data_IF_133234265995
#
_entry.id   IF_133234265995
#
_cell.length_a   1.000
_cell.length_b   1.000
_cell.length_c   1.000
_cell.angle_alpha   90.00
_cell.angle_beta   90.00
_cell.angle_gamma   90.00
#
_symmetry.space_group_name_H-M   'P 1'
#
loop_
_entity.id
_entity.type
_entity.pdbx_description
1 polymer ?
#
# COMPACT_ATOMS: atom_id res chain seq x y z
N UNK A 1 -5.78 35.38 -16.98
CA UNK A 1 -3.97 34.50 -17.22
C UNK A 1 -4.12 33.73 -16.21
N UNK A 2 -4.46 33.44 -14.62
CA UNK A 2 -4.33 32.16 -13.48
C UNK A 2 -5.87 31.37 -14.62
N UNK A 3 -7.06 31.66 -14.86
CA UNK A 3 -7.82 30.56 -15.71
C UNK A 3 -7.28 29.61 -16.57
N UNK A 4 -6.21 29.75 -17.61
CA UNK A 4 -5.64 28.49 -17.70
C UNK A 4 -4.79 28.16 -17.52
N UNK A 5 -4.05 28.27 -16.28
CA UNK A 5 -3.21 27.22 -15.35
C UNK A 5 -4.12 25.96 -14.23
N UNK A 6 -5.24 26.82 -14.12
CA UNK A 6 -6.46 26.10 -13.29
C UNK A 6 -7.45 25.11 -13.97
N UNK A 7 -7.73 25.39 -15.28
CA UNK A 7 -7.95 24.53 -16.41
C UNK A 7 -7.43 23.12 -16.68
N UNK A 8 -6.14 23.69 -16.91
CA UNK A 8 -4.59 22.54 -17.27
C UNK A 8 -4.53 21.57 -15.66
N UNK A 9 -4.50 22.30 -14.81
CA UNK A 9 -4.55 21.44 -13.12
C UNK A 9 -5.99 20.73 -13.00
N UNK A 10 -6.80 21.10 -13.46
CA UNK A 10 -8.54 20.52 -13.14
C UNK A 10 -8.25 19.08 -14.54
N UNK A 11 -7.65 19.16 -15.30
CA UNK A 11 -7.77 18.32 -16.89
C UNK A 11 -6.59 17.27 -16.22
N UNK A 12 -5.36 17.45 -15.90
CA UNK A 12 -4.39 16.19 -15.28
C UNK A 12 -4.69 15.68 -13.73
N UNK A 13 -5.67 16.43 -13.25
CA UNK A 13 -6.42 15.51 -12.20
C UNK A 13 -7.95 15.13 -12.61
N UNK A 14 -8.44 15.18 -13.31
CA UNK A 14 -9.44 14.84 -14.19
C UNK A 14 -8.63 13.35 -14.73
N UNK A 15 -7.44 13.62 -15.43
CA UNK A 15 -7.13 12.19 -16.15
C UNK A 15 -6.43 11.80 -15.38
N UNK A 16 -6.06 12.14 -14.14
CA UNK A 16 -4.89 10.59 -13.19
C UNK A 16 -6.17 10.31 -12.21
N UNK A 17 -7.58 10.59 -11.98
CA UNK A 17 -8.37 10.22 -10.84
C UNK A 17 -8.93 8.94 -12.04
N UNK A 18 -9.57 9.10 -12.88
CA UNK A 18 -9.83 8.54 -14.57
C UNK A 18 -9.19 7.31 -14.77
N UNK A 19 -7.55 7.21 -14.36
CA UNK A 19 -7.13 6.18 -14.06
C UNK A 19 -6.93 4.74 -13.59
N UNK A 20 -7.82 5.27 -12.15
CA UNK A 20 -8.05 4.42 -11.07
C UNK A 20 -9.74 3.76 -11.49
N UNK A 21 -9.38 2.88 -11.53
CA UNK A 21 -10.78 2.25 -12.03
C UNK A 21 -11.56 1.60 -11.05
N UNK A 22 -11.82 2.03 -9.75
CA UNK A 22 -12.15 1.93 -8.41
C UNK A 22 -13.47 3.29 -8.84
N UNK A 23 -13.25 4.04 -9.87
CA UNK A 23 -13.75 5.69 -9.83
C UNK A 23 -14.16 5.90 -11.19
N UNK A 24 -15.77 6.22 -11.38
CA UNK A 24 -16.47 7.10 -11.83
C UNK A 24 -16.33 8.25 -11.48
N UNK A 25 -15.20 8.72 -12.67
CA UNK A 25 -14.97 10.33 -12.72
C UNK A 25 -15.76 10.77 -13.79
N UNK A 26 -16.81 11.96 -13.50
CA UNK A 26 -17.87 12.70 -14.01
C UNK A 26 -16.88 13.32 -15.00
N UNK A 27 -17.46 13.81 -16.68
CA UNK A 27 -16.42 14.75 -17.29
C UNK A 27 -16.01 15.86 -16.85
N UNK A 28 -15.07 16.63 -17.05
CA UNK A 28 -14.66 17.73 -17.03
C UNK A 28 -15.39 19.01 -17.10
N UNK A 29 -16.15 18.42 -18.53
CA UNK A 29 -17.32 19.90 -19.15
C UNK A 29 -18.72 20.22 -17.71
N UNK A 30 -18.82 19.19 -17.16
CA UNK A 30 -20.14 19.19 -15.80
C UNK A 30 -19.40 19.81 -14.77
N UNK A 31 -18.15 19.67 -14.41
CA UNK A 31 -17.95 20.48 -13.61
C UNK A 31 -17.13 21.67 -13.59
N UNK A 32 -17.42 22.29 -14.99
CA UNK A 32 -17.09 23.64 -15.45
C UNK A 32 -18.22 24.15 -14.88
N UNK A 33 -19.59 24.05 -15.26
CA UNK A 33 -20.87 24.72 -14.50
C UNK A 33 -20.35 25.07 -13.44
N UNK A 34 -19.68 24.32 -12.01
CA UNK A 34 -19.52 25.09 -11.14
C UNK A 34 -18.38 26.22 -10.90
N UNK A 35 -18.03 26.52 -12.02
CA UNK A 35 -16.32 27.41 -11.74
C UNK A 35 -16.68 28.69 -11.43
N UNK A 36 -15.90 28.94 -10.58
CA UNK A 36 -16.23 30.36 -9.97
C UNK A 36 -17.59 31.06 -8.96
N UNK A 37 -18.40 30.10 -9.19
CA UNK A 37 -20.01 29.80 -8.47
C UNK A 37 -19.59 29.64 -6.73
N UNK A 38 -19.65 30.27 -5.73
CA UNK A 38 -20.43 30.19 -4.75
C UNK A 38 -21.43 29.21 -4.29
N UNK A 39 -21.27 27.48 -4.27
CA UNK A 39 -22.53 26.58 -4.21
C UNK A 39 -22.25 25.92 -3.26
N UNK A 40 -23.35 25.44 -2.49
CA UNK A 40 -22.99 24.28 -1.75
C UNK A 40 -22.35 23.26 -2.03
N UNK A 41 -21.87 22.39 -1.63
CA UNK A 41 -21.38 21.26 -2.55
C UNK A 41 -22.13 20.65 -2.47
N UNK A 42 -23.18 19.82 -1.43
CA UNK A 42 -24.51 19.21 -1.12
C UNK A 42 -25.30 18.86 -2.32
N UNK A 43 -25.71 20.08 -2.72
CA UNK A 43 -25.87 20.65 -3.96
C UNK A 43 -24.81 19.86 -5.20
N UNK A 44 -24.09 19.91 -5.41
CA UNK A 44 -23.29 19.74 -6.82
C UNK A 44 -22.97 18.20 -6.51
N UNK A 45 -22.98 17.09 -5.45
CA UNK A 45 -23.31 16.18 -5.05
C UNK A 45 -24.43 15.58 -5.79
N UNK A 46 -25.73 16.40 -5.42
CA UNK A 46 -27.13 15.88 -5.49
C UNK A 46 -27.02 16.19 -7.53
N UNK A 47 -26.99 16.95 -8.23
CA UNK A 47 -26.66 17.58 -9.19
C UNK A 47 -26.23 16.89 -10.32
N UNK A 48 -25.14 16.30 -9.78
CA UNK A 48 -23.81 15.57 -10.68
C UNK A 48 -24.03 13.92 -10.62
N UNK A 49 -24.51 13.60 -9.58
CA UNK A 49 -24.86 12.35 -9.03
C UNK A 49 -23.05 11.82 -7.93
N UNK A 50 -22.42 12.42 -7.21
CA UNK A 50 -21.06 12.56 -7.06
C UNK A 50 -21.32 12.00 -5.39
N UNK A 51 -20.87 11.05 -5.36
CA UNK A 51 -20.56 11.19 -3.88
C UNK A 51 -19.43 11.94 -3.11
N UNK A 52 -18.23 12.13 -3.83
CA UNK A 52 -16.77 12.81 -3.57
C UNK A 52 -16.93 14.01 -4.59
N UNK A 53 -16.17 15.36 -4.01
CA UNK A 53 -15.48 16.12 -5.08
C UNK A 53 -14.18 16.42 -4.96
N UNK A 54 -13.46 17.07 -5.72
CA UNK A 54 -12.53 17.38 -5.88
C UNK A 54 -12.32 19.31 -5.79
N UNK A 55 -12.07 20.14 -5.13
CA UNK A 55 -12.19 21.43 -5.34
C UNK A 55 -11.00 21.79 -5.15
N UNK A 56 -10.60 23.04 -5.67
CA UNK A 56 -9.55 23.72 -5.34
C UNK A 56 -9.45 25.64 -5.72
N UNK A 57 -8.37 25.74 -5.09
CA UNK A 57 -7.92 27.04 -5.86
C UNK A 57 -6.49 27.13 -6.15
N UNK A 58 -6.35 28.48 -7.75
CA UNK A 58 -5.07 28.54 -7.83
C UNK A 58 -4.83 29.73 -7.81
N UNK A 59 -3.59 30.46 -7.25
CA UNK A 59 -3.16 31.92 -6.71
C UNK A 59 -1.65 32.01 -7.62
N UNK A 60 -1.61 33.21 -7.90
CA UNK A 60 -0.09 33.53 -8.40
C UNK A 60 0.06 34.67 -7.96
N UNK A 61 1.23 35.12 -7.07
CA UNK A 61 2.27 35.82 -6.13
C UNK A 61 3.34 36.08 -6.03
N UNK A 62 4.43 37.07 -6.59
CA UNK A 62 5.41 37.06 -6.26
C UNK A 62 6.55 36.11 -7.02
N UNK A 63 5.94 36.25 -8.43
CA UNK A 63 6.97 34.94 -9.16
C UNK A 63 6.34 33.34 -8.88
N UNK A 64 5.27 32.84 -7.88
CA UNK A 64 5.03 31.86 -7.25
C UNK A 64 3.86 31.74 -7.88
N UNK A 65 3.45 30.08 -7.39
CA UNK A 65 1.94 29.84 -8.32
C UNK A 65 1.40 28.61 -7.04
N UNK A 66 0.42 29.14 -6.01
CA UNK A 66 0.07 28.22 -4.90
C UNK A 66 -1.37 27.92 -5.40
N UNK A 67 -1.30 26.18 -5.46
CA UNK A 67 -2.37 25.70 -5.86
C UNK A 67 -2.90 24.70 -4.52
N UNK A 68 -4.09 25.01 -3.64
CA UNK A 68 -4.49 24.30 -3.04
C UNK A 68 -5.93 23.85 -3.34
N UNK A 69 -5.48 22.28 -2.81
CA UNK A 69 -6.73 21.24 -3.32
C UNK A 69 -7.63 20.56 -2.17
N UNK A 70 -8.45 20.13 -2.03
CA UNK A 70 -9.65 19.34 -0.99
C UNK A 70 -10.47 18.57 -1.36
N UNK A 71 -10.67 17.27 -1.15
CA UNK A 71 -11.34 16.12 -0.98
C UNK A 71 -12.33 16.50 -0.47
N UNK A 72 -13.64 16.50 -0.43
CA UNK A 72 -14.88 16.60 0.33
C UNK A 72 -15.95 15.51 -0.38
N UNK A 73 -16.49 14.73 1.00
CA UNK A 73 -17.89 14.44 0.68
C UNK A 73 -18.42 15.12 0.80
N UNK A 74 -19.68 14.92 -0.75
CA UNK A 74 -20.98 15.17 -0.50
C UNK A 74 -21.99 15.49 -0.15
N UNK A 75 -22.59 14.38 0.34
CA UNK A 75 -23.61 14.24 1.01
C UNK A 75 -23.40 15.36 2.22
N UNK A 76 -22.12 14.74 3.22
CA UNK A 76 -22.37 15.59 4.59
C UNK A 76 -21.47 16.89 4.45
N UNK A 77 -20.82 17.42 3.41
CA UNK A 77 -20.01 18.64 3.25
C UNK A 77 -18.42 18.47 3.80
N UNK A 78 -17.98 17.19 4.67
CA UNK A 78 -17.01 17.22 5.13
C UNK A 78 -15.71 17.00 4.50
N UNK A 79 -14.82 17.43 4.33
CA UNK A 79 -13.31 17.44 4.17
C UNK A 79 -12.79 16.25 4.07
N UNK A 80 -12.64 15.35 3.47
CA UNK A 80 -11.42 14.08 3.77
C UNK A 80 -9.76 14.60 4.11
N UNK A 81 -9.62 15.26 2.86
CA UNK A 81 -8.13 15.47 2.90
C UNK A 81 -8.04 16.89 2.52
N UNK A 82 -6.91 17.94 2.56
CA UNK A 82 -6.65 18.54 1.84
C UNK A 82 -4.88 18.87 1.66
N UNK A 83 -4.51 19.28 0.68
CA UNK A 83 -3.18 19.85 0.51
C UNK A 83 -3.04 21.55 -0.20
N UNK A 84 -1.83 21.94 0.07
CA UNK A 84 -0.96 22.85 -0.47
C UNK A 84 0.53 22.83 -0.95
N UNK A 85 0.08 23.49 -2.13
CA UNK A 85 1.76 23.13 -3.16
C UNK A 85 1.91 24.34 -3.81
N UNK A 86 2.77 25.08 -3.85
CA UNK A 86 3.88 26.13 -3.74
C UNK A 86 4.94 25.65 -4.42
N UNK A 87 4.98 26.56 -5.95
CA UNK A 87 6.34 26.26 -6.34
C UNK A 87 6.94 27.56 -7.35
N UNK A 88 7.87 28.11 -7.90
CA UNK A 88 8.29 28.90 -8.99
C UNK A 88 7.37 28.72 -10.16
N UNK A 89 7.23 29.83 -10.75
CA UNK A 89 6.45 29.87 -12.00
C UNK A 89 7.04 29.22 -13.44
N UNK A 90 7.98 28.64 -13.35
CA UNK A 90 8.81 28.53 -14.65
C UNK A 90 9.09 26.88 -14.55
N UNK A 91 8.14 26.18 -14.23
CA UNK A 91 7.57 24.62 -14.59
C UNK A 91 6.75 24.93 -14.46
N UNK A 92 5.46 25.32 -15.35
CA UNK A 92 3.82 25.10 -14.93
C UNK A 92 3.80 23.78 -15.47
N UNK A 93 3.86 22.61 -16.68
CA UNK A 93 3.62 21.43 -16.66
C UNK A 93 4.30 20.37 -15.62
N UNK A 94 5.28 20.64 -15.39
CA UNK A 94 6.02 19.81 -13.96
C UNK A 94 5.47 20.12 -12.94
N UNK A 95 4.54 21.03 -12.81
CA UNK A 95 3.64 21.61 -11.24
C UNK A 95 2.30 20.73 -11.79
N UNK A 96 1.82 20.65 -12.98
CA UNK A 96 0.67 20.20 -12.87
C UNK A 96 0.71 18.84 -12.77
N UNK A 97 1.76 18.12 -13.94
CA UNK A 97 2.10 16.47 -13.27
C UNK A 97 1.96 15.66 -11.96
N UNK A 98 2.72 16.89 -10.77
CA UNK A 98 2.96 16.21 -9.70
C UNK A 98 1.85 16.54 -8.76
N UNK A 99 1.32 17.67 -9.05
CA UNK A 99 -0.41 17.97 -8.39
C UNK A 99 -1.14 17.28 -8.55
N UNK A 100 -1.52 15.93 -9.56
CA UNK A 100 -2.41 15.72 -10.53
C UNK A 100 -1.91 14.33 -9.91
N UNK A 101 -0.44 13.99 -9.80
CA UNK A 101 0.01 12.08 -8.76
C UNK A 101 -0.26 12.40 -7.46
N UNK A 102 0.04 13.39 -6.78
CA UNK A 102 -0.52 13.46 -5.29
C UNK A 102 -1.91 13.79 -4.89
N UNK A 103 -2.89 14.30 -5.84
CA UNK A 103 -4.16 14.46 -5.71
C UNK A 103 -4.59 12.86 -5.77
N UNK A 104 -3.99 12.14 -6.65
CA UNK A 104 -4.58 10.50 -7.40
C UNK A 104 -4.15 10.10 -6.40
N UNK A 105 -2.80 10.16 -5.68
CA UNK A 105 -2.41 8.79 -4.87
C UNK A 105 -2.99 9.12 -3.72
N UNK A 106 -3.30 10.92 -3.55
CA UNK A 106 -3.99 11.04 -1.57
C UNK A 106 -5.38 10.74 -1.79
N UNK A 107 -5.86 10.91 -2.67
CA UNK A 107 -7.45 10.68 -2.67
C UNK A 107 -8.42 9.27 -2.48
N UNK A 108 -7.38 8.60 -3.63
CA UNK A 108 -7.72 7.03 -2.95
C UNK A 108 -7.45 6.12 -1.53
N UNK A 109 -6.77 6.74 -0.96
CA UNK A 109 -7.03 6.56 0.47
C UNK A 109 -7.94 6.76 1.60
N UNK A 110 -8.31 8.39 1.33
CA UNK A 110 -9.13 8.90 1.64
C UNK A 110 -10.35 8.20 1.55
N UNK A 111 -11.18 8.25 0.11
CA UNK A 111 -12.13 7.97 -0.54
C UNK A 111 -12.53 6.61 0.25
N UNK A 112 -11.38 5.49 -0.17
CA UNK A 112 -11.24 4.01 0.67
C UNK A 112 -11.62 4.06 1.89
N UNK A 113 -11.31 4.76 3.19
CA UNK A 113 -11.75 5.17 4.38
C UNK A 113 -12.63 5.19 4.49
N UNK A 114 -13.25 6.62 3.73
CA UNK A 114 -15.03 6.89 3.80
C UNK A 114 -15.47 5.61 3.36
N UNK A 115 -15.38 4.61 2.25
CA UNK A 115 -16.26 3.94 2.09
C UNK A 115 -16.05 2.54 3.20
N UNK A 116 -15.18 2.27 3.44
CA UNK A 116 -15.26 1.16 4.50
C UNK A 116 -15.78 1.72 6.00
N UNK A 117 -15.88 3.20 6.10
CA UNK A 117 -16.94 3.32 7.24
C UNK A 117 -18.15 3.60 7.09
N UNK A 118 -18.65 3.85 6.06
CA UNK A 118 -20.04 3.19 5.74
C UNK A 118 -20.27 2.05 5.24
N UNK A 119 -19.31 1.11 4.71
CA UNK A 119 -19.62 -0.31 4.67
C UNK A 119 -20.11 -1.27 6.11
N UNK A 120 -19.16 -0.45 7.25
CA UNK A 120 -19.49 -0.80 8.81
C UNK A 120 -20.48 -0.37 9.60
N UNK A 121 -21.06 0.97 9.30
CA UNK A 121 -22.72 1.53 9.59
C UNK A 121 -23.53 0.75 8.56
N UNK A 122 -23.26 -0.23 7.76
CA UNK A 122 -24.46 -1.08 6.84
C UNK A 122 -24.72 -2.19 7.31
N UNK A 123 -25.98 -2.58 8.26
CA UNK A 123 -26.50 -3.52 8.61
C UNK A 123 -25.77 -4.98 7.82
N UNK A 124 -25.77 -5.65 8.58
CA UNK A 124 -24.71 -7.43 8.21
C UNK A 124 -25.39 -7.94 6.78
N UNK A 125 -26.96 -8.10 6.93
CA UNK A 125 -28.06 -8.79 5.89
C UNK A 125 -27.70 -8.05 4.45
N UNK A 126 -27.60 -6.77 4.74
CA UNK A 126 -27.62 -6.21 3.31
C UNK A 126 -26.17 -5.79 2.46
N UNK A 127 -25.28 -6.83 2.96
CA UNK A 127 -23.71 -6.56 2.71
C UNK A 127 -23.99 -7.50 1.50
N UNK A 128 -22.78 -6.31 0.58
CA UNK A 128 -22.63 -7.71 -0.79
C UNK A 128 -21.12 -7.66 -0.51
N UNK A 129 -20.61 -8.85 -1.92
CA UNK A 129 -19.24 -9.01 -1.42
C UNK A 129 -18.44 -7.72 -1.38
N UNK A 130 -18.49 -6.62 -2.13
CA UNK A 130 -17.91 -5.53 -1.93
C UNK A 130 -17.43 -4.98 -0.54
N UNK A 131 -18.55 -4.89 -0.28
CA UNK A 131 -19.21 -3.89 1.86
C UNK A 131 -17.93 -4.99 2.47
N UNK A 132 -18.21 -6.12 2.53
CA UNK A 132 -17.33 -7.15 3.28
C UNK A 132 -15.96 -7.30 2.91
N UNK A 133 -15.27 -6.97 1.43
CA UNK A 133 -14.31 -6.53 1.33
C UNK A 133 -13.76 -5.35 1.58
N UNK A 134 -14.08 -4.25 1.68
CA UNK A 134 -14.19 -3.57 1.76
C UNK A 134 -13.78 -3.03 4.05
N UNK A 135 -14.49 -3.67 4.74
CA UNK A 135 -14.33 -4.14 5.80
C UNK A 135 -13.30 -5.21 5.66
N UNK A 136 -12.49 -5.66 5.18
CA UNK A 136 -11.49 -6.50 5.23
C UNK A 136 -10.39 -5.80 5.27
N UNK A 137 -10.48 -3.87 4.31
CA UNK A 137 -9.13 -3.96 3.89
C UNK A 137 -7.87 -3.32 5.50
N UNK A 138 -8.85 -2.72 6.28
CA UNK A 138 -8.26 -2.03 7.44
C UNK A 138 -7.31 -3.49 8.44
N UNK A 139 -8.03 -4.80 8.17
CA UNK A 139 -7.28 -5.84 8.83
C UNK A 139 -6.31 -6.16 8.19
N UNK A 140 -6.98 -5.94 5.96
CA UNK A 140 -5.34 -6.15 5.68
C UNK A 140 -3.91 -5.56 5.71
N UNK A 141 -4.64 -4.51 5.75
CA UNK A 141 -3.37 -3.43 5.57
C UNK A 141 -2.21 -3.24 7.05
N UNK A 142 -3.07 -3.94 8.38
CA UNK A 142 -2.47 -3.97 9.53
C UNK A 142 -0.82 -4.90 10.05
N UNK A 143 -1.07 -5.55 9.07
CA UNK A 143 -0.15 -7.02 9.15
C UNK A 143 0.36 -7.20 10.64
N UNK A 144 -0.95 -7.81 10.71
CA UNK A 144 -0.76 -8.33 12.22
C UNK A 144 -1.64 -9.85 12.37
N UNK A 145 -0.58 -10.73 12.76
CA UNK A 145 -1.65 -12.08 12.68
C UNK A 145 -2.91 -11.75 12.96
N UNK A 146 -3.93 -11.57 14.53
CA UNK A 146 -5.19 -11.57 14.36
C UNK A 146 -6.00 -10.40 13.16
N UNK A 147 -5.11 -9.59 12.71
CA UNK A 147 -5.91 -8.19 11.40
C UNK A 147 -6.21 -9.77 10.24
N UNK A 148 -4.62 -10.49 10.01
CA UNK A 148 -4.69 -11.00 8.75
C UNK A 148 -6.25 -12.03 8.91
N UNK A 149 -6.66 -13.24 10.20
CA UNK A 149 -7.23 -14.03 10.46
C UNK A 149 -8.71 -13.08 9.68
N UNK A 150 -8.97 -11.88 10.71
CA UNK A 150 -10.51 -11.25 10.65
C UNK A 150 -9.96 -10.71 9.31
N UNK A 151 -9.23 -10.60 8.08
CA UNK A 151 -9.20 -10.45 6.87
C UNK A 151 -9.59 -11.18 6.06
N UNK A 152 -8.99 -12.78 6.41
CA UNK A 152 -9.24 -13.56 5.73
C UNK A 152 -10.73 -14.33 5.82
N UNK A 153 -11.65 -13.88 7.21
CA UNK A 153 -13.12 -14.49 7.52
C UNK A 153 -14.08 -13.90 6.62
N UNK A 154 -13.33 -12.41 6.09
CA UNK A 154 -14.41 -11.38 5.94
C UNK A 154 -14.29 -11.43 4.24
N UNK A 155 -13.24 -12.01 3.59
CA UNK A 155 -13.18 -12.57 2.47
C UNK A 155 -13.94 -13.90 1.78
N UNK A 156 -13.38 -14.49 3.25
CA UNK A 156 -14.54 -15.96 3.01
C UNK A 156 -15.93 -15.69 2.79
N UNK A 157 -16.41 -14.67 3.94
CA UNK A 157 -18.00 -14.26 3.56
C UNK A 157 -17.97 -13.23 2.58
N UNK A 158 -17.53 -12.46 2.14
CA UNK A 158 -17.57 -12.01 0.59
C UNK A 158 -17.52 -13.14 -0.80
N UNK A 159 -16.69 -14.01 -0.46
CA UNK A 159 -16.71 -15.35 -1.05
C UNK A 159 -17.68 -15.97 -1.47
N UNK A 160 -18.58 -16.01 -0.34
CA UNK A 160 -20.08 -16.84 0.05
C UNK A 160 -20.69 -16.31 -0.95
N UNK A 161 -20.62 -15.49 -1.05
CA UNK A 161 -21.82 -14.08 -1.81
C UNK A 161 -21.54 -13.78 -3.13
N UNK A 162 -20.01 -13.97 -3.40
CA UNK A 162 -20.16 -14.37 -5.09
C UNK A 162 -19.06 -14.87 -4.84
N UNK A 163 -18.82 -16.48 -5.48
CA UNK A 163 -17.17 -16.89 -5.91
C UNK A 163 -16.26 -16.81 -6.64
N UNK A 164 -17.16 -15.93 -7.61
CA UNK A 164 -15.71 -15.20 -8.38
C UNK A 164 -15.51 -13.74 -8.28
N UNK A 165 -16.08 -12.90 -7.43
CA UNK A 165 -15.53 -11.83 -6.56
C UNK A 165 -14.02 -11.77 -6.92
N UNK A 166 -13.31 -11.32 -7.99
CA UNK A 166 -11.66 -11.50 -8.25
C UNK A 166 -11.08 -10.90 -7.28
N UNK A 167 -11.84 -9.79 -6.74
CA UNK A 167 -10.72 -8.74 -6.03
C UNK A 167 -10.40 -9.32 -4.71
N UNK A 168 -11.75 -9.98 -3.97
CA UNK A 168 -11.50 -10.48 -2.76
C UNK A 168 -10.66 -12.12 -2.86
N UNK A 169 -10.58 -12.49 -4.01
CA UNK A 169 -9.79 -13.96 -4.04
C UNK A 169 -8.54 -13.25 -4.07
N UNK A 170 -7.92 -12.04 -4.78
CA UNK A 170 -6.71 -11.75 -5.27
C UNK A 170 -6.16 -11.21 -3.58
N UNK A 171 -6.65 -10.47 -2.85
CA UNK A 171 -6.67 -9.87 -1.08
C UNK A 171 -6.58 -10.98 -0.15
N UNK A 172 -7.40 -12.07 -0.38
CA UNK A 172 -7.54 -13.39 0.05
C UNK A 172 -6.06 -14.53 -0.08
N UNK A 173 -5.31 -14.22 -1.57
CA UNK A 173 -4.18 -14.76 -1.62
C UNK A 173 -3.16 -13.81 -0.77
N UNK A 174 -2.76 -13.00 -0.85
CA UNK A 174 -2.07 -12.12 -0.25
C UNK A 174 -2.24 -12.23 1.25
N UNK A 175 -3.04 -12.56 1.77
CA UNK A 175 -3.15 -13.06 3.61
C UNK A 175 -2.63 -14.22 3.84
N UNK A 176 -2.99 -15.42 3.04
CA UNK A 176 -2.29 -16.72 2.63
C UNK A 176 -0.62 -16.43 2.86
N UNK A 177 -0.33 -15.55 2.02
CA UNK A 177 0.96 -15.47 1.47
C UNK A 177 2.15 -14.93 2.70
N UNK A 178 0.73 -13.96 3.43
CA UNK A 178 1.73 -13.31 4.76
C UNK A 178 1.84 -14.45 6.08
N UNK A 179 0.80 -15.25 5.49
CA UNK A 179 0.94 -16.30 7.01
C UNK A 179 2.45 -17.05 6.86
N UNK A 180 2.87 -17.44 5.51
CA UNK A 180 3.86 -18.11 5.78
C UNK A 180 4.86 -17.25 5.93
N UNK A 181 5.13 -15.78 5.14
CA UNK A 181 6.15 -14.78 5.44
C UNK A 181 6.71 -14.13 6.46
N UNK A 182 5.45 -13.92 7.55
CA UNK A 182 5.76 -13.41 8.83
C UNK A 182 5.38 -14.63 10.01
N UNK A 183 5.57 -15.79 9.53
CA UNK A 183 5.51 -17.32 10.41
C UNK A 183 4.51 -17.33 11.35
N UNK A 184 3.31 -17.18 10.73
CA UNK A 184 2.36 -17.26 11.81
C UNK A 184 1.71 -18.75 10.93
N UNK A 185 1.68 -19.02 10.28
CA UNK A 185 1.21 -20.74 9.42
C UNK A 185 1.75 -21.47 10.83
N UNK A 186 1.35 -22.36 11.20
CA UNK A 186 1.89 -23.99 12.22
C UNK A 186 2.25 -24.76 10.05
N UNK A 187 1.30 -25.02 9.40
CA UNK A 187 2.15 -25.37 8.19
C UNK A 187 2.06 -24.54 7.10
N UNK A 188 3.59 -24.48 6.90
CA UNK A 188 4.07 -22.89 5.78
C UNK A 188 3.61 -23.50 4.03
N UNK A 189 3.69 -24.45 4.07
CA UNK A 189 3.22 -25.68 2.71
C UNK A 189 1.70 -25.73 2.32
N UNK A 190 0.91 -25.66 3.56
CA UNK A 190 -0.59 -25.49 3.26
C UNK A 190 -0.74 -23.85 3.06
N UNK A 191 -0.61 -23.35 3.77
CA UNK A 191 -0.93 -21.66 3.15
C UNK A 191 -0.54 -21.40 2.29
N UNK A 192 0.64 -21.47 1.63
CA UNK A 192 1.35 -21.34 0.33
C UNK A 192 0.31 -22.10 -0.48
N UNK A 193 0.24 -23.35 -0.55
CA UNK A 193 -1.22 -24.12 -1.37
C UNK A 193 -2.47 -22.93 -1.41
N UNK A 194 -2.73 -22.65 -0.35
CA UNK A 194 -3.95 -21.61 -0.63
C UNK A 194 -3.57 -20.67 -1.22
N UNK A 195 -2.50 -19.91 -0.85
CA UNK A 195 -2.54 -18.58 -1.11
C UNK A 195 -2.62 -18.89 -3.24
N UNK A 196 -1.68 -19.63 -3.73
CA UNK A 196 -1.90 -19.98 -4.80
C UNK A 196 -3.11 -20.52 -5.51
N UNK A 197 -3.71 -21.39 -4.67
CA UNK A 197 -5.09 -21.79 -5.35
C UNK A 197 -5.92 -20.23 -5.49
N UNK A 198 -5.68 -19.19 -4.38
CA UNK A 198 -6.70 -17.79 -4.66
C UNK A 198 -6.29 -17.15 -5.82
N UNK A 199 -4.29 -16.90 -5.68
CA UNK A 199 -4.60 -16.38 -7.00
C UNK A 199 -4.39 -16.55 -8.59
N UNK A 200 -3.86 -17.64 -8.70
CA UNK A 200 -4.55 -18.63 -10.04
C UNK A 200 -5.55 -18.66 -10.49
N UNK A 201 -6.72 -18.47 -9.19
CA UNK A 201 -8.25 -18.30 -9.88
C UNK A 201 -8.44 -16.40 -9.69
N UNK A 202 -7.66 -15.50 -8.89
CA UNK A 202 -7.73 -14.39 -8.98
C UNK A 202 -7.42 -13.52 -10.48
N UNK A 203 -5.77 -14.38 -11.02
CA UNK A 203 -5.35 -14.36 -12.09
C UNK A 203 -6.28 -14.08 -13.55
N UNK A 204 -7.49 -15.20 -13.26
CA UNK A 204 -8.21 -15.53 -14.72
C UNK A 204 -9.61 -14.04 -14.34
N UNK A 205 -9.84 -13.55 -13.30
CA UNK A 205 -10.82 -12.86 -13.38
C UNK A 205 -10.68 -11.36 -13.15
N UNK A 206 -9.59 -11.12 -12.25
CA UNK A 206 -8.66 -9.48 -12.43
C UNK A 206 -8.30 -9.08 -13.76
N UNK A 207 -8.53 -8.11 -14.25
CA UNK A 207 -8.02 -7.62 -15.48
C UNK A 207 -7.69 -6.34 -15.53
N UNK A 208 -8.80 -5.30 -14.55
CA UNK A 208 -8.64 -3.83 -14.58
C UNK A 208 -8.58 -3.44 -13.01
N UNK A 209 -8.18 -3.90 -12.27
CA UNK A 209 -8.04 -3.49 -10.83
C UNK A 209 -6.74 -3.39 -10.41
N UNK A 210 -6.36 -2.30 -10.22
CA UNK A 210 -4.42 -2.25 -10.19
C UNK A 210 -4.07 -2.50 -8.81
N UNK A 211 -4.86 -2.36 -7.92
CA UNK A 211 -4.54 -3.17 -6.24
C UNK A 211 -4.34 -4.18 -6.01
N UNK A 212 -5.45 -5.08 -6.73
CA UNK A 212 -6.12 -6.76 -6.87
C UNK A 212 -4.50 -7.07 -7.51
N UNK A 213 -4.57 -6.84 -8.70
CA UNK A 213 -3.31 -7.35 -9.88
C UNK A 213 -1.67 -6.64 -8.80
N UNK A 214 -1.35 -6.01 -8.15
CA UNK A 214 -0.23 -5.86 -7.27
C UNK A 214 -0.50 -6.80 -6.25
N UNK A 215 -1.99 -7.05 -5.73
CA UNK A 215 -1.97 -8.36 -4.69
C UNK A 215 -1.53 -9.71 -5.06
N UNK A 216 -2.14 -9.84 -6.35
CA UNK A 216 -1.80 -11.22 -7.26
C UNK A 216 -0.31 -11.65 -7.35
N UNK A 217 0.72 -10.34 -8.00
CA UNK A 217 1.91 -10.55 -8.49
C UNK A 217 2.62 -10.44 -6.67
N UNK A 218 2.19 -9.76 -5.64
CA UNK A 218 3.20 -9.54 -4.42
C UNK A 218 2.48 -11.42 -3.88
N UNK A 219 1.31 -11.99 -3.99
CA UNK A 219 1.26 -13.35 -3.34
C UNK A 219 2.30 -14.48 -3.88
N UNK A 220 2.76 -14.25 -5.41
CA UNK A 220 3.07 -14.79 -6.43
C UNK A 220 5.00 -14.87 -5.91
N UNK A 221 5.15 -13.31 -5.77
CA UNK A 221 6.29 -13.20 -5.73
C UNK A 221 7.01 -13.83 -3.90
N UNK A 222 5.77 -14.14 -3.01
CA UNK A 222 6.19 -14.66 -1.83
C UNK A 222 5.90 -16.19 -1.77
N UNK A 223 5.77 -16.47 -2.82
CA UNK A 223 5.11 -18.34 -2.63
C UNK A 223 5.84 -18.39 -3.78
N UNK A 224 6.70 -18.47 -4.63
CA UNK A 224 6.59 -19.29 -6.08
C UNK A 224 8.46 -18.81 -6.47
N UNK A 225 9.07 -19.20 -6.80
CA UNK A 225 10.56 -18.78 -7.49
C UNK A 225 10.23 -17.76 -8.34
N UNK A 226 9.38 -17.91 -9.12
CA UNK A 226 9.11 -17.39 -10.49
C UNK A 226 8.62 -15.97 -10.41
N UNK A 227 9.68 -15.25 -10.24
CA UNK A 227 9.54 -13.48 -9.54
C UNK A 227 9.71 -13.10 -10.91
N UNK A 228 9.96 -13.49 -12.42
CA UNK A 228 9.05 -12.89 -13.46
C UNK A 228 7.61 -12.94 -14.12
N UNK A 229 7.33 -14.00 -13.33
CA UNK A 229 5.62 -13.87 -13.35
C UNK A 229 5.12 -13.11 -12.54
N UNK A 230 5.81 -12.89 -11.18
CA UNK A 230 5.21 -11.88 -10.23
C UNK A 230 5.27 -10.59 -10.56
N UNK A 231 6.61 -10.43 -11.15
CA UNK A 231 6.86 -9.21 -11.95
C UNK A 231 5.81 -8.50 -13.01
N UNK A 232 5.25 -9.32 -13.71
CA UNK A 232 4.34 -9.24 -14.66
C UNK A 232 2.81 -8.75 -14.56
N UNK A 233 2.31 -9.14 -13.08
CA UNK A 233 1.18 -8.86 -12.72
C UNK A 233 1.34 -7.35 -11.96
N UNK A 234 2.67 -7.16 -11.70
CA UNK A 234 2.98 -5.52 -10.58
C UNK A 234 2.86 -4.63 -11.35
N UNK A 235 3.84 -5.03 -12.80
CA UNK A 235 3.70 -4.42 -13.95
C UNK A 235 2.57 -3.92 -14.16
N UNK A 236 1.96 -4.98 -14.70
CA UNK A 236 0.06 -4.31 -15.43
C UNK A 236 -0.49 -3.93 -14.20
N UNK A 237 -0.35 -3.76 -13.11
CA UNK A 237 -1.31 -2.72 -12.11
C UNK A 237 -0.61 -1.57 -12.12
N UNK A 238 0.85 -0.91 -12.28
CA UNK A 238 1.51 0.19 -12.52
C UNK A 238 0.97 0.74 -13.71
N UNK A 239 1.09 -0.17 -14.89
CA UNK A 239 0.34 0.57 -16.12
C UNK A 239 -1.09 0.79 -16.29
N UNK A 240 -1.98 -0.17 -15.27
CA UNK A 240 -3.11 0.55 -15.28
C UNK A 240 -3.84 1.72 -14.43
N UNK A 241 -2.48 1.83 -13.10
CA UNK A 241 -2.63 3.23 -12.47
C UNK A 241 -1.19 3.40 -11.69
N UNK A 242 -0.60 4.16 -12.78
CA UNK A 242 1.15 4.63 -12.35
C UNK A 242 0.92 5.40 -10.96
N UNK A 243 0.07 5.67 -10.19
CA UNK A 243 -0.49 6.77 -8.87
C UNK A 243 -0.69 5.87 -8.26
N UNK A 244 -0.38 4.69 -8.21
CA UNK A 244 -1.08 3.48 -7.18
C UNK A 244 0.36 3.24 -6.35
N UNK A 245 0.21 3.77 -5.43
CA UNK A 245 1.38 3.37 -3.97
C UNK A 245 1.83 2.44 -3.94
N UNK A 246 0.24 1.45 -3.05
CA UNK A 246 0.75 0.22 -2.30
C UNK A 246 1.17 -0.82 -3.88
N UNK A 247 0.99 -0.50 -4.90
CA UNK A 247 1.67 -1.37 -6.38
C UNK A 247 3.48 -0.73 -6.58
N UNK A 248 3.31 0.10 -6.47
CA UNK A 248 5.10 0.84 -6.28
C UNK A 248 5.44 0.65 -4.81
N UNK A 249 4.86 -0.01 -3.80
CA UNK A 249 5.76 -0.52 -2.82
C UNK A 249 5.54 -1.82 -3.02
N UNK A 250 4.70 -2.94 -3.69
CA UNK A 250 4.91 -4.28 -3.84
C UNK A 250 5.70 -4.40 -5.28
N UNK A 251 6.08 -3.16 -6.39
CA UNK A 251 7.60 -3.07 -6.98
C UNK A 251 8.81 -3.61 -5.82
N UNK A 252 8.87 -2.29 -4.99
CA UNK A 252 9.88 -2.16 -3.99
C UNK A 252 10.27 -3.51 -3.12
N UNK A 253 9.55 -4.19 -2.93
CA UNK A 253 9.67 -5.87 -2.27
C UNK A 253 10.05 -6.46 -3.34
N UNK A 254 9.57 -6.58 -4.21
CA UNK A 254 10.27 -7.14 -5.68
C UNK A 254 11.36 -7.68 -5.55
N UNK A 255 11.42 -5.98 -6.00
CA UNK A 255 13.08 -5.64 -6.33
C UNK A 255 14.37 -5.90 -5.24
N UNK A 256 13.74 -6.32 -3.89
CA UNK A 256 14.29 -6.79 -2.80
C UNK A 256 14.60 -7.97 -3.05
N UNK A 257 13.36 -8.45 -3.09
CA UNK A 257 13.68 -10.31 -3.84
C UNK A 257 14.56 -10.43 -4.14
N UNK A 258 14.69 -9.68 -5.43
CA UNK A 258 15.58 -10.05 -6.52
C UNK A 258 16.92 -9.76 -5.99
N UNK A 259 17.26 -8.50 -5.18
CA UNK A 259 18.36 -8.58 -5.20
C UNK A 259 18.55 -6.84 -5.48
N UNK A 260 18.21 -6.22 -5.84
CA UNK A 260 17.59 -5.23 -7.05
C UNK A 260 17.90 -4.11 -5.48
N UNK A 261 18.76 -4.17 -4.94
CA UNK A 261 18.23 -2.78 -3.57
C UNK A 261 18.06 -1.17 -3.86
N UNK A 262 18.65 -1.07 -4.87
CA UNK A 262 18.82 0.63 -5.36
C UNK A 262 17.42 0.71 -6.31
N UNK A 263 17.28 -0.09 -7.15
CA UNK A 263 16.06 0.08 -7.52
C UNK A 263 14.57 -0.31 -6.60
N UNK A 264 14.84 -1.18 -5.98
CA UNK A 264 14.12 -1.38 -4.47
C UNK A 264 13.03 0.13 -3.81
N UNK A 265 14.51 0.83 -3.46
CA UNK A 265 14.85 2.40 -3.00
C UNK A 265 13.99 3.10 -3.89
N UNK A 266 14.15 3.46 -4.86
CA UNK A 266 13.60 4.22 -5.92
C UNK A 266 11.49 3.93 -5.81
N UNK A 267 11.71 2.49 -6.00
CA UNK A 267 10.01 2.02 -5.89
C UNK A 267 9.41 2.48 -4.60
N UNK A 268 10.25 2.60 -3.32
CA UNK A 268 9.53 2.81 -2.12
C UNK A 268 9.48 4.68 -1.83
N UNK A 269 10.69 4.97 -2.51
CA UNK A 269 10.74 6.81 -2.37
C UNK A 269 9.35 7.36 -3.49
N UNK A 270 9.01 6.24 -4.42
CA UNK A 270 7.88 6.56 -5.08
C UNK A 270 6.07 6.67 -4.32
N UNK A 271 6.60 5.17 -3.93
CA UNK A 271 5.66 4.94 -3.07
C UNK A 271 5.26 6.36 -2.14
N UNK A 272 6.13 6.32 -1.38
CA UNK A 272 5.95 6.97 -0.33
C UNK A 272 5.31 8.80 -0.66
N UNK A 273 6.22 9.14 -2.13
CA UNK A 273 5.88 10.82 -2.25
C UNK A 273 4.17 10.09 -2.72
N UNK A 274 4.00 9.55 -3.44
CA UNK A 274 2.42 9.12 -3.81
C UNK A 274 1.42 9.32 -2.50
N UNK A 275 1.82 8.97 -1.46
CA UNK A 275 0.96 8.59 -0.45
C UNK A 275 2.04 8.52 1.10
N UNK A 276 2.06 9.78 1.31
CA UNK A 276 3.10 9.82 2.27
C UNK A 276 2.24 9.28 3.96
N UNK A 277 0.93 9.89 4.12
CA UNK A 277 -0.16 8.93 4.97
C UNK A 277 -0.85 7.90 4.70
N UNK A 278 -0.63 7.03 3.98
CA UNK A 278 -1.06 5.61 3.92
C UNK A 278 -0.85 4.75 5.20
N UNK A 279 -2.26 3.99 5.66
CA UNK A 279 -2.25 3.04 6.60
C UNK A 279 -1.10 2.17 6.38
N UNK A 280 -0.49 1.95 5.06
CA UNK A 280 0.67 0.72 4.81
C UNK A 280 2.25 1.45 4.64
N UNK A 281 2.33 2.76 5.47
CA UNK A 281 3.56 3.34 5.13
C UNK A 281 4.62 3.14 6.25
N UNK A 282 4.58 2.49 6.78
CA UNK A 282 5.18 1.29 7.83
C UNK A 282 5.93 0.53 7.22
N UNK A 283 5.28 -0.23 6.06
CA UNK A 283 5.73 -1.04 5.60
C UNK A 283 6.64 -0.97 4.59
N UNK A 284 6.80 0.30 3.79
CA UNK A 284 7.27 1.07 2.81
C UNK A 284 9.21 1.25 3.89
N UNK A 285 8.62 1.75 4.71
CA UNK A 285 10.11 1.85 5.90
C UNK A 285 10.72 0.39 6.02
N UNK A 286 9.59 -0.27 6.48
CA UNK A 286 10.66 -1.94 6.51
C UNK A 286 11.40 -2.30 5.07
N UNK A 287 10.31 -1.95 3.80
CA UNK A 287 11.45 -2.69 2.77
C UNK A 287 13.17 -1.41 2.31
N UNK A 288 12.37 -0.20 2.53
CA UNK A 288 13.68 0.60 2.90
C UNK A 288 15.20 0.10 3.48
N UNK A 289 14.15 0.02 4.73
CA UNK A 289 15.37 -0.74 5.95
C UNK A 289 16.03 -1.87 5.19
N UNK A 290 15.33 -2.88 4.91
CA UNK A 290 15.55 -4.16 3.93
C UNK A 290 16.51 -3.87 2.98
N UNK A 291 16.19 -2.71 2.03
CA UNK A 291 17.71 -2.15 0.96
C UNK A 291 18.77 -1.86 1.42
N UNK A 292 18.34 -0.98 2.87
CA UNK A 292 19.50 -0.50 2.96
C UNK A 292 20.55 -1.18 3.80
N UNK A 293 19.94 -2.36 4.89
CA UNK A 293 20.72 -3.26 5.16
C UNK A 293 21.60 -4.16 4.22
N UNK A 294 21.50 -4.85 3.15
CA UNK A 294 21.57 -5.25 2.47
C UNK A 294 22.81 -4.50 1.63
N UNK A 295 22.85 -3.03 1.50
CA UNK A 295 23.74 -2.18 0.79
C UNK A 295 24.83 -1.94 1.61
N UNK A 296 24.68 -2.26 2.75
CA UNK A 296 25.61 -2.16 4.17
C UNK A 296 25.30 -1.06 4.86
N UNK A 297 24.09 -0.41 4.69
CA UNK A 297 23.97 1.07 5.75
C UNK A 297 23.02 0.59 6.77
N UNK A 298 23.87 -0.06 7.85
CA UNK A 298 23.14 -0.56 8.85
C UNK A 298 22.52 0.49 9.76
N UNK A 299 23.21 1.95 9.48
CA UNK A 299 22.75 3.23 10.40
C UNK A 299 21.39 3.49 10.09
N UNK A 300 21.33 3.68 9.23
CA UNK A 300 19.90 3.97 7.90
C UNK A 300 18.94 2.94 8.20
N UNK A 301 19.43 1.69 7.59
CA UNK A 301 18.55 0.65 8.14
C UNK A 301 17.77 0.46 9.30
N UNK A 302 18.35 0.61 10.63
CA UNK A 302 18.38 0.57 11.86
C UNK A 302 16.98 2.07 12.04
N UNK A 303 17.29 3.31 11.65
CA UNK A 303 16.37 4.42 11.66
C UNK A 303 15.24 4.29 10.79
N UNK A 304 15.29 3.38 10.02
CA UNK A 304 13.76 3.75 9.24
C UNK A 304 13.46 2.03 9.62
N UNK A 305 13.60 0.71 10.08
CA UNK A 305 13.26 -0.21 11.03
C UNK A 305 12.52 0.27 12.16
N UNK A 306 12.90 0.93 12.91
CA UNK A 306 12.35 1.75 14.04
C UNK A 306 11.24 3.37 13.87
N UNK A 307 11.83 3.60 12.66
CA UNK A 307 10.78 4.71 12.02
C UNK A 307 8.90 3.54 11.30
N UNK A 308 9.13 2.32 10.64
CA UNK A 308 8.20 1.56 10.55
C UNK A 308 7.69 1.10 11.90
N UNK A 309 8.47 0.58 12.80
CA UNK A 309 7.80 0.15 14.41
C UNK A 309 6.94 1.43 14.55
N UNK A 310 7.46 2.75 14.33
CA UNK A 310 6.47 3.40 15.16
C UNK A 310 5.45 4.11 14.49
N UNK A 311 5.82 3.78 13.18
CA UNK A 311 4.04 4.06 12.19
C UNK A 311 3.53 3.03 12.23
N UNK A 312 3.45 1.86 12.38
CA UNK A 312 2.65 0.65 12.43
C UNK A 312 2.82 0.00 13.67
N UNK A 313 2.33 0.77 15.45
CA UNK A 313 2.16 -0.09 16.32
C UNK A 313 1.62 -1.71 16.02
N UNK A 314 2.45 -2.69 16.76
CA UNK A 314 2.41 -3.59 16.91
C UNK A 314 2.64 -4.89 16.14
N UNK A 315 3.02 -4.40 15.14
CA UNK A 315 3.84 -5.08 13.80
C UNK A 315 5.11 -5.69 14.42
N UNK A 316 4.74 -6.97 15.08
CA UNK A 316 5.94 -7.46 16.02
C UNK A 316 6.74 -8.26 15.14
N UNK A 317 6.66 -9.00 14.46
CA UNK A 317 7.59 -9.45 13.65
C UNK A 317 8.87 -8.74 12.84
N UNK A 318 8.43 -7.45 13.04
CA UNK A 318 9.37 -6.69 12.34
C UNK A 318 10.89 -6.46 13.05
N UNK A 319 10.62 -7.24 14.41
CA UNK A 319 11.84 -6.92 15.95
C UNK A 319 12.61 -7.88 15.21
N UNK A 320 12.75 -8.80 14.38
CA UNK A 320 13.43 -9.84 13.47
C UNK A 320 14.44 -8.67 12.81
N UNK A 321 14.01 -8.03 12.07
CA UNK A 321 15.03 -6.67 11.51
C UNK A 321 15.57 -6.01 12.52
N UNK A 322 15.56 -5.21 13.48
CA UNK A 322 16.19 -4.37 14.29
C UNK A 322 17.15 -5.61 14.72
N UNK A 323 16.49 -6.94 15.37
CA UNK A 323 17.46 -7.77 16.20
C UNK A 323 18.77 -7.87 14.96
N UNK A 324 18.51 -8.42 13.52
CA UNK A 324 19.82 -8.24 12.46
C UNK A 324 20.53 -6.98 12.48
N UNK A 325 20.14 -6.11 12.44
CA UNK A 325 20.59 -5.08 11.81
C UNK A 325 21.72 -4.17 12.89
N UNK A 326 20.92 -4.40 14.32
CA UNK A 326 22.06 -3.51 15.57
C UNK A 326 22.62 -4.87 15.75
N UNK A 327 22.72 -6.64 15.02
CA UNK A 327 24.14 -7.27 15.21
C UNK A 327 25.14 -6.63 14.91
N UNK A 328 24.36 -6.29 13.27
CA UNK A 328 25.33 -6.36 12.40
C UNK A 328 26.06 -4.84 12.52
N UNK A 329 25.05 -3.72 13.01
CA UNK A 329 26.28 -2.27 13.36
C UNK A 329 26.98 -2.75 14.87
N UNK A 330 26.81 -3.73 15.52
CA UNK A 330 27.84 -3.99 16.57
C UNK A 330 27.10 -3.77 18.08
N UNK A 331 25.80 -3.24 17.95
CA UNK A 331 25.12 -3.01 19.06
C UNK A 331 24.87 -4.18 19.53
N UNK A 332 25.22 -5.25 20.31
CA UNK A 332 24.75 -6.31 20.59
C UNK A 332 23.77 -6.16 22.29
N UNK A 333 24.01 -5.80 22.79
CA UNK A 333 22.63 -4.73 23.96
C UNK A 333 21.24 -4.55 23.33
N UNK A 334 21.89 -3.09 22.04
CA UNK A 334 19.61 -3.66 21.46
C UNK A 334 19.48 -5.03 20.40
N UNK A 335 20.19 -5.43 19.96
CA UNK A 335 19.91 -6.51 19.10
C UNK A 335 19.28 -7.95 20.30
N UNK A 336 20.42 -8.34 21.09
CA UNK A 336 19.75 -8.77 22.33
C UNK A 336 17.82 -8.40 22.71
N UNK A 337 18.05 -7.25 23.17
CA UNK A 337 16.57 -6.53 23.40
C UNK A 337 15.85 -6.93 22.36
N UNK A 338 15.99 -6.45 20.88
CA UNK A 338 15.14 -6.83 20.30
C UNK A 338 14.93 -7.87 19.79
N UNK A 339 15.85 -9.30 19.74
CA UNK A 339 15.29 -10.53 19.68
C UNK A 339 14.31 -11.27 21.21
N UNK A 340 14.32 -10.56 22.18
CA UNK A 340 14.24 -11.31 23.11
C UNK A 340 12.35 -10.77 23.28
N UNK A 341 12.20 -9.69 22.55
CA UNK A 341 10.87 -8.93 21.78
C UNK A 341 10.22 -9.42 20.78
N UNK A 342 10.72 -9.88 19.80
CA UNK A 342 10.52 -10.76 18.98
C UNK A 342 10.08 -12.13 19.49
N UNK A 343 10.86 -13.37 20.15
CA UNK A 343 10.92 -14.12 21.24
C UNK A 343 9.42 -14.22 21.55
N UNK A 344 9.23 -13.26 22.56
CA UNK A 344 8.04 -12.89 23.18
C UNK A 344 7.02 -12.75 22.73
N UNK A 345 6.66 -12.34 21.56
CA UNK A 345 5.72 -12.43 20.86
C UNK A 345 5.73 -13.85 19.73
N UNK A 346 6.87 -14.24 19.72
CA UNK A 346 6.84 -15.63 18.66
C UNK A 346 7.36 -16.66 19.39
N UNK A 347 6.66 -17.12 20.51
CA UNK A 347 7.43 -17.97 21.04
C UNK A 347 7.91 -19.33 20.21
N UNK A 348 9.05 -20.11 20.22
CA UNK A 348 9.71 -20.97 19.63
C UNK A 348 10.08 -20.54 18.06
N UNK A 349 10.48 -19.05 18.02
CA UNK A 349 10.85 -18.43 17.07
C UNK A 349 12.50 -19.72 16.51
N UNK A 350 12.52 -19.77 15.45
CA UNK A 350 13.96 -20.37 14.98
C UNK A 350 14.43 -20.02 13.39
N UNK A 351 15.58 -20.16 13.36
CA UNK A 351 16.20 -19.86 12.00
C UNK A 351 15.88 -21.29 11.00
N UNK A 352 15.31 -22.33 11.72
CA UNK A 352 14.68 -23.17 10.80
C UNK A 352 13.25 -22.86 10.41
N UNK A 353 12.27 -22.34 11.10
CA UNK A 353 11.18 -22.16 11.22
C UNK A 353 11.13 -20.45 10.32
N UNK A 354 12.16 -19.85 10.57
CA UNK A 354 12.40 -18.24 9.91
C UNK A 354 12.43 -19.30 7.80
N UNK A 355 13.38 -19.91 8.04
CA UNK A 355 13.85 -20.98 6.59
C UNK A 355 12.71 -20.94 5.86
N UNK A 356 11.86 -22.28 6.70
CA UNK A 356 10.11 -22.42 6.67
C UNK A 356 9.38 -21.55 5.21
N UNK A 357 9.25 -20.27 6.06
CA UNK A 357 8.25 -19.60 6.03
C UNK A 357 8.47 -18.32 4.71
N UNK A 358 9.64 -18.28 5.08
CA UNK A 358 10.47 -17.51 4.16
C UNK A 358 10.37 -17.40 2.37
N UNK A 359 10.78 -16.68 1.42
CA UNK A 359 10.44 -16.77 0.26
C UNK A 359 12.48 -17.30 -0.26
N UNK A 360 12.36 -18.44 -1.07
CA UNK A 360 13.55 -18.57 -1.45
C UNK A 360 14.32 -17.38 -1.79
N UNK A 361 14.15 -16.56 -2.53
CA UNK A 361 14.34 -15.32 -3.08
C UNK A 361 15.08 -15.10 -2.17
N UNK A 362 14.68 -14.42 -1.06
CA UNK A 362 14.65 -13.39 -0.27
C UNK A 362 16.07 -14.26 0.82
N UNK A 363 15.74 -15.65 0.78
CA UNK A 363 16.91 -16.22 1.54
C UNK A 363 18.26 -16.54 0.43
N UNK A 364 18.33 -16.21 -0.81
CA UNK A 364 19.04 -15.98 -1.74
C UNK A 364 19.92 -14.88 -1.33
N UNK A 365 18.94 -13.50 -1.23
CA UNK A 365 19.45 -12.61 -2.06
C UNK A 365 19.49 -11.32 -0.94
N UNK A 366 19.31 -12.02 0.54
CA UNK A 366 19.73 -11.16 1.94
C UNK A 366 20.30 -11.81 3.03
N UNK A 367 21.95 -12.03 2.41
CA UNK A 367 22.39 -12.91 3.48
C UNK A 367 23.30 -12.14 4.83
N UNK A 368 22.86 -10.53 4.56
CA UNK A 368 23.46 -9.82 6.03
C UNK A 368 22.41 -9.63 6.73
N UNK A 369 20.97 -9.58 6.07
CA UNK A 369 19.62 -9.70 7.24
C UNK A 369 19.99 -11.17 8.27
N UNK A 370 20.38 -12.70 6.81
CA UNK A 370 20.15 -13.65 8.12
C UNK A 370 21.70 -13.87 8.65
N UNK A 371 22.65 -13.54 8.16
CA UNK A 371 23.91 -13.24 9.10
C UNK A 371 23.57 -12.83 10.45
N UNK A 372 23.31 -11.81 10.48
CA UNK A 372 22.45 -10.56 11.40
C UNK A 372 21.71 -11.16 12.61
N UNK A 373 20.63 -12.08 11.95
CA UNK A 373 20.16 -13.03 13.07
C UNK A 373 20.59 -13.72 13.65
N UNK A 374 21.90 -14.54 13.14
CA UNK A 374 22.80 -15.84 13.81
C UNK A 374 23.54 -14.88 14.54
N UNK A 375 23.98 -13.74 14.32
CA UNK A 375 24.72 -12.77 15.30
C UNK A 375 24.18 -12.45 16.63
N UNK A 376 22.77 -11.84 16.29
CA UNK A 376 21.91 -11.51 17.60
C UNK A 376 21.70 -12.95 18.71
N UNK A 377 21.90 -14.05 18.17
CA UNK A 377 21.71 -15.37 19.14
C UNK A 377 20.34 -16.11 18.69
N UNK A 378 19.62 -15.43 17.54
CA UNK A 378 18.50 -16.26 17.26
C UNK A 378 18.80 -18.16 17.25
N UNK A 379 18.24 -19.08 17.87
CA UNK A 379 17.75 -20.30 17.69
C UNK A 379 18.46 -21.06 16.61
N UNK A 380 18.68 -21.95 16.02
CA UNK A 380 18.85 -22.27 14.99
C UNK A 380 17.84 -23.61 14.65
N UNK A 381 17.05 -23.90 15.92
CA UNK A 381 16.44 -25.32 15.44
C UNK A 381 15.14 -24.76 17.24
#
# INVERSE_FOLDING_TARGET
KDDFLADGVVEEITAALSRIKDFFVIARQSAYAYKGRFVDIREVGRDLGVAYAVEGTVRRGGGRVRITVQLVETDSGRQLWSDRLEDASTGLFDLQDRIASQVAGANNPSIRASEIERARQTPPENLQAYDLTLRALPHFWAHRKADNEKALALFDQALAKDPDYGVALAFKAWCHAQQTTYTWAEDPAAERAKAMAAADRAALLVHDHATALAAIGAAYSLCTADQAHAASFIDRALALDPNNAWGWMRAGWLKTLNGEMKDALACFERALALSPFDPFTFNIYFGMASASAELGDFAKAIELAERGLHSGPGVTWAYRMLASYYAQAGNQKKSAAALAELLRHNPGMTMEKLRQGMPPSLLANQPRYLEGLRKAGMPER
#
